data_IF_247944744522
#
_entry.id   IF_247944744522
#
_cell.length_a   1.000
_cell.length_b   1.000
_cell.length_c   1.000
_cell.angle_alpha   90.00
_cell.angle_beta   90.00
_cell.angle_gamma   90.00
#
_symmetry.space_group_name_H-M   'P 1'
#
loop_
_entity.id
_entity.type
_entity.pdbx_description
1 polymer ?
#
# COMPACT_ATOMS: atom_id res chain seq x y z
N UNK A 1 -4.60 -14.27 -23.82
CA UNK A 1 -5.14 -14.06 -22.68
C UNK A 1 -5.25 -15.25 -22.46
N UNK A 2 -4.59 -15.80 -20.93
CA UNK A 2 -5.26 -17.21 -20.41
C UNK A 2 -6.53 -17.16 -20.59
N UNK A 3 -6.86 -18.50 -20.72
CA UNK A 3 -8.39 -18.60 -20.05
C UNK A 3 -8.59 -18.70 -18.76
N UNK A 4 -9.54 -18.01 -18.05
CA UNK A 4 -9.80 -18.08 -16.46
C UNK A 4 -9.42 -19.65 -15.62
N UNK A 5 -9.34 -20.69 -16.60
CA UNK A 5 -9.27 -22.09 -16.16
C UNK A 5 -7.51 -22.17 -15.65
N UNK A 6 -6.76 -21.27 -16.46
CA UNK A 6 -5.39 -21.26 -16.45
C UNK A 6 -4.80 -20.31 -15.38
N UNK A 7 -5.31 -19.85 -14.96
CA UNK A 7 -5.03 -18.59 -13.94
C UNK A 7 -5.35 -19.30 -12.15
N UNK A 8 -3.64 -19.92 -11.92
CA UNK A 8 -3.77 -20.25 -10.72
C UNK A 8 -3.39 -19.45 -9.41
N UNK A 9 -2.94 -18.37 -9.23
CA UNK A 9 -3.34 -17.43 -8.26
C UNK A 9 -3.19 -16.05 -8.56
N UNK A 10 -4.36 -15.27 -7.93
CA UNK A 10 -4.30 -13.65 -8.01
C UNK A 10 -3.82 -13.27 -6.49
N UNK A 11 -3.56 -11.97 -6.39
CA UNK A 11 -3.23 -12.00 -4.36
C UNK A 11 -3.93 -10.88 -4.58
N UNK A 12 -4.76 -10.39 -3.79
CA UNK A 12 -5.76 -9.38 -3.62
C UNK A 12 -5.62 -8.41 -2.19
N UNK A 13 -6.68 -7.36 -2.32
CA UNK A 13 -6.14 -6.46 -0.88
C UNK A 13 -4.97 -5.85 -0.81
N UNK A 14 -4.18 -6.02 -1.81
CA UNK A 14 -2.79 -4.87 -1.92
C UNK A 14 -2.94 -3.34 -2.17
N UNK A 15 -2.33 -2.52 -1.82
CA UNK A 15 -2.30 -1.35 -2.05
C UNK A 15 -1.50 -0.55 -2.71
N UNK A 16 -1.20 0.38 -3.16
CA UNK A 16 -0.30 1.13 -4.00
C UNK A 16 1.10 0.77 -3.23
N UNK A 17 1.58 0.74 -2.22
CA UNK A 17 2.50 0.92 -1.38
C UNK A 17 3.63 -0.04 -1.38
N UNK A 18 2.34 -1.11 -1.98
CA UNK A 18 3.24 -2.94 -2.17
C UNK A 18 4.19 -3.12 -3.11
N UNK A 19 3.26 -1.22 -4.68
CA UNK A 19 4.46 -1.14 -5.36
C UNK A 19 5.17 -0.31 -5.43
N UNK A 20 5.33 -0.24 -4.29
CA UNK A 20 6.46 1.54 -3.91
C UNK A 20 5.86 2.81 -4.62
N UNK A 21 4.83 2.65 -4.31
CA UNK A 21 4.38 4.22 -3.72
C UNK A 21 4.63 4.29 -2.75
N UNK A 22 4.90 5.81 -2.65
CA UNK A 22 5.60 6.46 -1.06
C UNK A 22 4.28 7.21 -0.80
N UNK A 23 3.66 6.97 0.23
CA UNK A 23 2.82 7.85 1.07
C UNK A 23 3.89 7.76 2.74
N UNK A 24 3.21 8.97 3.15
CA UNK A 24 3.27 9.56 4.58
C UNK A 24 2.09 9.57 5.14
N UNK A 25 1.73 8.26 5.44
CA UNK A 25 0.40 8.05 6.14
C UNK A 25 0.14 8.86 7.60
N UNK A 26 1.06 9.35 8.31
CA UNK A 26 0.54 10.32 9.11
C UNK A 26 0.02 12.17 8.81
N UNK A 27 0.23 12.15 7.31
CA UNK A 27 -0.55 13.13 6.58
C UNK A 27 -2.02 13.34 7.17
N UNK A 28 -2.71 11.74 7.47
CA UNK A 28 -3.76 11.41 8.03
C UNK A 28 -4.24 11.46 9.31
N UNK A 29 -5.32 12.08 10.18
CA UNK A 29 -5.74 12.14 11.17
C UNK A 29 -5.63 10.82 11.92
N UNK A 30 -6.40 9.54 11.49
CA UNK A 30 -6.25 8.53 11.66
C UNK A 30 -5.56 8.10 12.16
N UNK A 31 -4.27 7.84 11.23
CA UNK A 31 -3.17 7.41 11.53
C UNK A 31 -2.05 7.93 12.69
N UNK A 32 -2.77 8.83 12.64
CA UNK A 32 -1.81 9.79 13.96
C UNK A 32 -2.73 9.38 15.08
N UNK A 33 -3.93 8.63 15.41
CA UNK A 33 -4.71 8.23 16.43
C UNK A 33 -4.13 6.57 16.58
N UNK A 34 -3.67 5.99 15.70
CA UNK A 34 -2.97 5.07 15.46
C UNK A 34 -1.72 4.57 16.00
N UNK A 35 -1.05 5.70 15.70
CA UNK A 35 0.27 5.98 16.29
C UNK A 35 0.11 6.29 18.00
N UNK A 36 -0.85 6.50 18.81
CA UNK A 36 -1.28 6.49 20.34
C UNK A 36 -1.69 5.67 20.93
N UNK A 37 -2.30 4.42 20.35
CA UNK A 37 -2.96 3.45 20.17
C UNK A 37 -2.34 1.70 19.49
N UNK A 38 -2.81 1.61 18.56
CA UNK A 38 -2.84 0.44 17.45
C UNK A 38 -1.17 0.50 17.27
N UNK A 39 -0.60 1.33 17.22
CA UNK A 39 0.99 1.12 16.85
C UNK A 39 2.20 1.67 18.06
N UNK A 40 1.33 2.07 19.20
CA UNK A 40 1.77 2.93 20.15
C UNK A 40 3.84 2.42 20.48
N UNK A 41 3.47 0.71 20.60
CA UNK A 41 5.05 0.36 21.05
C UNK A 41 6.05 0.52 19.75
N UNK A 42 5.40 0.82 18.37
CA UNK A 42 6.62 1.06 16.85
C UNK A 42 6.95 2.59 17.29
N UNK A 43 5.50 3.47 17.44
CA UNK A 43 5.84 5.29 17.73
C UNK A 43 5.79 5.59 18.92
N UNK A 44 6.54 4.73 19.82
CA UNK A 44 6.31 5.74 21.03
C UNK A 44 4.91 6.37 21.90
N UNK A 45 3.93 6.41 21.11
CA UNK A 45 2.74 6.96 21.46
C UNK A 45 2.45 8.39 20.67
N UNK A 46 3.37 8.53 19.69
CA UNK A 46 3.47 10.04 18.65
C UNK A 46 3.56 9.75 17.29
N UNK A 47 3.45 10.62 16.64
CA UNK A 47 3.23 10.66 15.32
C UNK A 47 4.11 10.96 15.05
N UNK A 48 5.22 9.66 14.29
CA UNK A 48 6.96 10.44 14.20
C UNK A 48 6.57 11.20 12.84
N UNK A 49 8.02 12.04 12.48
CA UNK A 49 8.24 12.64 11.48
C UNK A 49 8.44 12.11 10.21
N UNK A 50 8.49 12.66 9.19
CA UNK A 50 9.01 11.90 8.16
C UNK A 50 9.86 11.48 7.88
N UNK A 51 11.26 11.86 8.70
CA UNK A 51 12.48 11.65 8.46
C UNK A 51 12.49 9.89 9.66
N UNK A 52 11.72 10.23 10.95
CA UNK A 52 11.64 9.14 11.87
C UNK A 52 10.95 8.20 11.21
N UNK A 53 9.63 8.36 10.40
CA UNK A 53 8.92 7.08 9.34
C UNK A 53 10.22 6.54 8.59
N UNK A 54 10.65 6.97 8.29
CA UNK A 54 11.39 6.22 6.56
C UNK A 54 12.48 5.84 7.30
N UNK A 55 12.88 6.06 8.55
CA UNK A 55 13.81 5.22 9.49
C UNK A 55 13.13 3.99 9.84
N UNK A 56 11.96 3.85 9.90
CA UNK A 56 11.16 2.77 10.58
C UNK A 56 10.50 2.05 9.60
N UNK A 57 10.30 2.78 8.30
CA UNK A 57 10.07 2.23 7.32
C UNK A 57 11.07 1.04 6.90
N UNK A 58 12.63 1.73 7.29
CA UNK A 58 13.67 0.64 6.41
C UNK A 58 14.05 -0.81 7.79
N UNK A 59 13.68 0.18 8.93
CA UNK A 59 13.81 -1.10 9.80
C UNK A 59 12.48 -2.16 10.03
N UNK A 60 11.41 -2.09 8.83
CA UNK A 60 10.72 -3.19 8.31
C UNK A 60 9.41 -3.56 9.07
N UNK A 61 8.55 -1.63 9.27
CA UNK A 61 7.24 -1.64 9.60
C UNK A 61 6.77 -1.55 8.38
N UNK A 62 5.37 -2.60 8.66
CA UNK A 62 4.26 -2.53 7.12
C UNK A 62 5.64 -3.02 5.60
N UNK A 63 6.70 -3.58 5.62
CA UNK A 63 7.56 -4.13 4.53
C UNK A 63 6.63 -4.40 3.19
N UNK A 64 7.05 -4.05 2.18
CA UNK A 64 6.31 -4.06 0.59
C UNK A 64 7.35 -3.36 0.10
N UNK A 65 7.29 -3.64 -1.84
CA UNK A 65 8.38 -3.40 -2.73
C UNK A 65 8.25 -2.35 -2.80
N UNK A 66 9.88 -1.95 -3.10
CA UNK A 66 10.38 -0.50 -3.54
C UNK A 66 9.77 0.22 -5.36
N UNK A 67 9.47 -0.92 -5.28
CA UNK A 67 9.21 -0.32 -7.20
C UNK A 67 8.16 -1.66 -7.71
N UNK A 68 7.06 -1.19 -9.02
CA UNK A 68 6.63 -2.11 -9.44
C UNK A 68 7.49 -3.57 -10.06
N UNK A 69 8.96 -3.23 -10.60
CA UNK A 69 9.35 -3.96 -11.04
C UNK A 69 10.04 -5.06 -10.18
N UNK A 70 10.20 -4.92 -8.65
CA UNK A 70 10.58 -5.76 -7.83
C UNK A 70 9.31 -6.46 -7.14
N UNK A 71 7.83 -5.81 -7.63
CA UNK A 71 7.17 -7.07 -6.82
C UNK A 71 6.64 -7.65 -8.08
N UNK A 72 6.61 -7.75 -9.55
CA UNK A 72 6.66 -8.21 -10.68
C UNK A 72 7.88 -9.76 -10.34
N UNK A 73 9.00 -9.00 -10.11
CA UNK A 73 10.29 -10.26 -9.83
C UNK A 73 9.42 -11.05 -8.47
N UNK A 74 8.89 -10.85 -7.52
CA UNK A 74 8.71 -11.78 -6.29
C UNK A 74 7.44 -12.31 -7.05
N UNK A 75 6.65 -12.11 -7.63
CA UNK A 75 5.27 -12.30 -8.21
C UNK A 75 5.89 -13.60 -9.20
N UNK A 76 7.02 -13.74 -9.97
CA UNK A 76 7.60 -14.60 -10.94
C UNK A 76 8.04 -15.41 -9.83
N UNK A 77 8.81 -15.28 -9.06
CA UNK A 77 9.79 -15.76 -7.63
C UNK A 77 8.83 -16.78 -6.57
N UNK A 78 7.43 -16.55 -6.27
CA UNK A 78 6.43 -17.41 -5.88
C UNK A 78 5.35 -17.69 -6.62
N UNK A 79 4.87 -17.44 -7.70
CA UNK A 79 4.30 -17.94 -9.23
C UNK A 79 3.04 -17.34 -8.70
N UNK A 80 2.71 -15.58 -8.94
CA UNK A 80 1.31 -14.97 -8.48
C UNK A 80 1.45 -14.35 -10.18
N UNK A 81 0.38 -14.90 -10.67
CA UNK A 81 0.01 -14.19 -12.13
C UNK A 81 -0.29 -13.18 -12.12
N UNK A 82 -1.36 -12.85 -11.24
CA UNK A 82 -1.89 -11.24 -10.95
C UNK A 82 -1.38 -10.32 -10.03
N UNK A 83 -1.87 -9.43 -9.55
CA UNK A 83 -1.54 -8.57 -8.35
C UNK A 83 -2.75 -7.85 -8.44
N UNK A 84 -3.85 -8.03 -7.32
CA UNK A 84 -5.00 -6.66 -7.66
C UNK A 84 -4.38 -4.96 -6.51
N UNK A 85 -4.31 -4.15 -7.21
CA UNK A 85 -3.86 -2.72 -6.61
C UNK A 85 -5.19 -2.14 -6.06
N UNK A 86 -5.51 -1.66 -4.84
CA UNK A 86 -6.84 -0.68 -4.44
C UNK A 86 -6.75 0.21 -4.35
N UNK A 87 -7.41 0.68 -5.69
CA UNK A 87 -8.07 2.34 -5.15
C UNK A 87 -8.76 2.44 -3.86
N UNK A 88 -7.80 2.74 -2.83
CA UNK A 88 -8.78 3.12 -1.42
C UNK A 88 -9.06 4.55 -1.22
N UNK A 89 -10.57 4.85 -1.35
CA UNK A 89 -10.97 5.82 -0.67
C UNK A 89 -11.47 6.18 0.55
N UNK A 90 -11.32 6.30 1.32
CA UNK A 90 -11.94 5.68 2.90
C UNK A 90 -12.05 7.61 3.52
N UNK A 91 -13.35 7.28 3.98
CA UNK A 91 -14.17 8.22 4.15
C UNK A 91 -14.62 8.09 6.07
N UNK A 92 -14.19 8.91 7.09
CA UNK A 92 -14.52 9.21 8.71
C UNK A 92 -15.93 8.95 8.24
N UNK A 93 -17.14 8.46 8.34
CA UNK A 93 -18.58 8.55 8.34
C UNK A 93 -19.16 9.52 10.32
N UNK A 94 -18.21 9.00 11.11
CA UNK A 94 -18.83 9.03 12.63
C UNK A 94 -17.92 10.60 13.33
N UNK A 95 -16.67 10.11 12.67
CA UNK A 95 -15.69 11.12 13.74
C UNK A 95 -15.12 12.33 13.42
N UNK A 96 -15.29 12.73 11.61
CA UNK A 96 -14.22 13.59 11.27
C UNK A 96 -15.26 14.17 10.19
N UNK A 97 -16.43 12.90 9.73
CA UNK A 97 -17.11 13.65 8.21
C UNK A 97 -16.30 14.14 7.16
N UNK A 98 -15.05 13.51 6.81
CA UNK A 98 -14.25 14.15 5.91
C UNK A 98 -13.56 12.72 5.52
N UNK A 99 -13.00 12.80 3.68
CA UNK A 99 -11.77 12.01 3.67
C UNK A 99 -10.80 11.45 4.44
N UNK A 100 -10.03 10.44 4.84
CA UNK A 100 -9.21 10.21 5.53
C UNK A 100 -8.42 9.01 5.21
N UNK A 101 -8.45 8.58 3.84
CA UNK A 101 -7.39 7.74 3.23
C UNK A 101 -7.80 7.79 1.83
N UNK A 102 -6.74 8.64 0.83
CA UNK A 102 -7.03 8.24 -0.53
C UNK A 102 -5.71 8.23 -1.50
N UNK A 103 -6.05 6.99 -2.07
CA UNK A 103 -4.74 7.15 -3.09
C UNK A 103 -5.27 8.16 -4.60
N UNK A 104 -4.13 8.93 -5.00
CA UNK A 104 -4.82 9.77 -6.28
C UNK A 104 -4.88 8.63 -7.14
N UNK A 105 -5.56 8.09 -8.31
CA UNK A 105 -6.34 6.64 -9.32
C UNK A 105 -5.11 6.99 -10.48
N UNK A 106 -4.32 8.35 -10.65
CA UNK A 106 -4.01 8.63 -11.71
C UNK A 106 -2.03 7.99 -11.26
N UNK A 107 -2.16 8.29 -9.69
CA UNK A 107 -0.88 7.62 -9.63
C UNK A 107 -0.81 6.07 -9.47
N UNK A 108 -1.52 5.39 -9.24
CA UNK A 108 -2.27 4.09 -9.10
C UNK A 108 -2.12 3.58 -10.70
N UNK A 109 -2.66 4.41 -11.73
CA UNK A 109 -2.86 3.97 -13.26
C UNK A 109 -1.30 3.67 -13.76
N UNK A 110 -0.69 5.29 -13.04
CA UNK A 110 1.07 4.64 -13.59
C UNK A 110 1.63 3.43 -13.00
N UNK A 111 1.78 2.91 -11.93
CA UNK A 111 1.60 1.85 -11.02
C UNK A 111 1.00 0.69 -12.01
N UNK A 112 -0.06 0.35 -12.07
CA UNK A 112 -0.44 -0.63 -13.10
C UNK A 112 0.04 -0.80 -14.60
N UNK A 113 0.22 0.53 -15.18
CA UNK A 113 0.90 0.25 -16.36
C UNK A 113 2.16 -0.23 -16.37
N UNK A 114 3.13 -0.03 -15.46
CA UNK A 114 4.47 -0.40 -15.26
C UNK A 114 4.34 -1.99 -15.16
N UNK A 115 3.19 -2.32 -14.25
CA UNK A 115 3.01 -4.04 -14.17
C UNK A 115 2.64 -5.38 -15.65
N UNK A 116 2.56 -4.80 -16.27
CA UNK A 116 2.48 -5.12 -17.92
C UNK A 116 1.68 -6.10 -17.97
N UNK A 117 0.24 -5.74 -17.12
CA UNK A 117 -0.80 -6.51 -17.76
C UNK A 117 -0.70 -7.54 -16.48
N UNK A 118 -0.31 -7.75 -15.49
CA UNK A 118 -0.28 -8.40 -14.24
C UNK A 118 -0.88 -7.49 -13.20
N UNK A 119 -1.17 -6.20 -12.95
CA UNK A 119 -1.30 -5.78 -11.86
C UNK A 119 -2.42 -4.80 -12.80
N UNK A 120 -3.77 -5.05 -11.78
CA UNK A 120 -5.18 -4.71 -11.82
C UNK A 120 -5.57 -3.64 -10.66
#
# INVERSE_FOLDING_TARGET
>A
MAELADIKAVDIMNYPTEAGYEEYMFDWEEFKIMARSTFKTQFGGQAPTREQFKKIKEQGFMPGHNSPEELLKTMDEVGFEYVVLTDVKMWSYYYHHQVIMEYPIDEINKIVKKGKGRFI
#
